data_IF_848234501875
#
_entry.id   IF_848234501875
#
_cell.length_a   1.000
_cell.length_b   1.000
_cell.length_c   1.000
_cell.angle_alpha   90.00
_cell.angle_beta   90.00
_cell.angle_gamma   90.00
#
_symmetry.space_group_name_H-M   'P 1'
#
loop_
_entity.id
_entity.type
_entity.pdbx_description
1 polymer ?
#
# COMPACT_ATOMS: atom_id res chain seq x y z
N UNK A 1 1.31 13.35 7.01
CA UNK A 1 0.33 13.17 6.70
C UNK A 1 -0.15 11.80 7.52
N UNK A 2 -1.05 11.78 8.17
CA UNK A 2 -1.69 10.84 9.04
C UNK A 2 -2.82 10.10 8.11
N UNK A 3 -2.68 8.50 7.62
CA UNK A 3 -3.92 7.79 7.34
C UNK A 3 -4.22 6.84 7.62
N UNK A 4 -5.46 6.09 8.36
CA UNK A 4 -5.70 5.10 8.91
C UNK A 4 -6.97 4.65 8.25
N UNK A 5 -6.73 3.12 7.85
CA UNK A 5 -7.63 2.01 6.78
C UNK A 5 -7.36 0.69 7.23
N UNK A 6 -7.85 0.47 6.63
CA UNK A 6 -7.68 -1.22 6.43
C UNK A 6 -6.83 -1.63 5.38
N UNK A 7 -6.00 -2.31 5.38
CA UNK A 7 -5.06 -3.10 4.37
C UNK A 7 -5.52 -4.30 3.65
N UNK A 8 -5.59 -3.39 2.35
CA UNK A 8 -6.65 -4.09 1.04
C UNK A 8 -5.53 -4.99 0.91
N UNK A 9 -4.30 -4.68 0.29
CA UNK A 9 -3.19 -5.62 -0.96
C UNK A 9 -1.84 -5.27 0.13
N UNK A 10 -0.79 -6.40 0.13
CA UNK A 10 -0.22 -6.28 0.73
C UNK A 10 0.95 -6.74 -0.18
N UNK A 11 1.61 -6.60 -0.91
CA UNK A 11 2.86 -7.52 -1.99
C UNK A 11 4.17 -7.92 -0.77
N UNK A 12 4.55 -8.98 -1.45
CA UNK A 12 5.58 -9.12 -0.91
C UNK A 12 6.76 -8.54 -1.65
N UNK A 13 8.15 -8.57 -1.00
CA UNK A 13 9.19 -7.40 -1.18
C UNK A 13 9.99 -8.08 -2.25
N UNK A 14 9.74 -7.48 -3.59
CA UNK A 14 10.26 -7.39 -4.69
C UNK A 14 11.56 -6.84 -4.77
N UNK A 15 12.75 -7.93 -4.60
CA UNK A 15 14.25 -7.47 -4.95
C UNK A 15 14.02 -6.93 -6.58
N UNK A 16 14.56 -6.06 -6.98
CA UNK A 16 14.64 -5.39 -8.13
C UNK A 16 15.83 -5.18 -8.44
N UNK A 17 17.17 -4.94 -7.37
CA UNK A 17 18.66 -5.53 -7.70
C UNK A 17 18.80 -5.81 -6.31
N UNK A 18 20.36 -5.94 -6.24
CA UNK A 18 21.05 -6.23 -4.85
C UNK A 18 20.97 -5.34 -4.06
N UNK A 19 20.81 -3.99 -4.66
CA UNK A 19 20.71 -2.58 -3.38
C UNK A 19 19.61 -2.03 -3.56
N UNK A 20 18.77 -2.44 -4.58
CA UNK A 20 17.28 -1.88 -4.59
C UNK A 20 15.89 -3.08 -4.11
N UNK A 21 15.04 -2.21 -3.14
CA UNK A 21 13.82 -3.56 -3.03
C UNK A 21 12.84 -2.49 -2.94
N UNK A 22 11.74 -2.67 -3.29
CA UNK A 22 10.78 -2.46 -3.35
C UNK A 22 9.03 -3.35 -2.52
N UNK A 23 8.02 -2.64 -1.93
CA UNK A 23 7.14 -3.15 -1.59
C UNK A 23 5.69 -2.28 -2.02
N UNK A 24 4.55 -3.20 -2.19
CA UNK A 24 3.49 -2.13 -2.65
C UNK A 24 2.25 -2.61 -1.28
N UNK A 25 1.84 -1.47 -1.16
CA UNK A 25 0.63 -1.38 0.29
C UNK A 25 -0.74 -0.94 -0.54
N UNK A 26 -1.66 -1.49 -0.46
CA UNK A 26 -2.88 -0.96 -1.26
C UNK A 26 -3.58 -0.85 0.31
N UNK A 27 -3.65 0.77 0.82
CA UNK A 27 -4.88 1.12 1.88
C UNK A 27 -6.62 1.39 1.30
N UNK A 28 -7.36 0.84 1.70
CA UNK A 28 -8.87 1.26 1.83
C UNK A 28 -9.11 2.19 2.84
N UNK A 29 -9.36 3.19 2.60
CA UNK A 29 -9.54 4.49 3.28
C UNK A 29 -10.88 4.82 3.36
N UNK A 30 -11.75 3.56 3.31
CA UNK A 30 -13.60 3.88 3.91
C UNK A 30 -13.74 4.23 4.52
N UNK A 31 -14.55 5.53 4.82
CA UNK A 31 -15.50 6.05 6.07
C UNK A 31 -17.30 5.06 5.38
N UNK A 32 -17.11 5.53 3.87
CA UNK A 32 -18.43 4.88 3.48
C UNK A 32 -18.19 3.62 2.94
N UNK A 33 -19.12 2.84 2.94
CA UNK A 33 -19.04 1.29 2.50
C UNK A 33 -18.96 1.03 0.84
N UNK A 34 -20.14 2.18 0.75
CA UNK A 34 -20.50 1.63 -0.71
C UNK A 34 -19.40 2.45 -2.08
N UNK A 35 -18.62 3.18 -1.41
CA UNK A 35 -17.57 3.56 -2.67
C UNK A 35 -16.09 3.69 -1.65
N UNK A 36 -15.15 2.05 -1.82
CA UNK A 36 -14.10 2.10 -1.07
C UNK A 36 -13.19 2.75 -1.87
N UNK A 37 -12.44 3.39 -1.00
CA UNK A 37 -11.19 4.78 -1.93
C UNK A 37 -9.85 3.92 -1.45
N UNK A 38 -8.96 3.71 -2.39
CA UNK A 38 -7.87 2.87 -2.24
C UNK A 38 -6.87 3.75 -2.42
N UNK A 39 -5.52 3.80 -1.87
CA UNK A 39 -4.51 4.23 -1.51
C UNK A 39 -3.55 3.64 -1.72
N UNK A 40 -2.77 3.71 -2.60
CA UNK A 40 -1.43 2.54 -3.08
C UNK A 40 -0.08 3.08 -2.84
N UNK A 41 0.44 2.60 -1.56
CA UNK A 41 2.12 3.14 -1.38
C UNK A 41 3.12 2.24 -1.90
N UNK A 42 4.26 2.75 -2.31
CA UNK A 42 5.33 2.49 -2.70
C UNK A 42 6.31 2.56 -1.38
N UNK A 43 6.93 1.66 -1.29
CA UNK A 43 8.15 1.35 -0.02
C UNK A 43 9.22 1.32 -1.24
N UNK A 44 10.29 2.13 -1.03
CA UNK A 44 11.38 2.32 -1.89
C UNK A 44 12.46 1.67 -0.68
N UNK A 45 13.48 1.28 -1.07
CA UNK A 45 14.85 1.41 0.20
C UNK A 45 15.89 1.17 -1.15
#
# INVERSE_FOLDING_TARGET
MDIKGKAHYVSDVINVTDSFRKRELVIEFAENPQYPEFVKFEAIQ
#
